data_IF_405931128875
#
_entry.id   IF_405931128875
#
_cell.length_a   1.000
_cell.length_b   1.000
_cell.length_c   1.000
_cell.angle_alpha   90.00
_cell.angle_beta   90.00
_cell.angle_gamma   90.00
#
_symmetry.space_group_name_H-M   'P 1'
#
loop_
_entity.id
_entity.type
_entity.pdbx_description
1 polymer ?
#
# COMPACT_ATOMS: atom_id res chain seq x y z
N UNK A 1 61.76 -4.74 91.74
CA UNK A 1 62.06 -3.58 91.60
C UNK A 1 62.30 -4.19 90.42
N UNK A 2 61.70 -3.72 89.10
CA UNK A 2 61.58 -3.47 87.79
C UNK A 2 61.77 -2.35 87.18
N UNK A 3 62.53 -1.89 86.87
CA UNK A 3 63.04 -0.60 85.68
C UNK A 3 62.13 0.14 84.34
N UNK A 4 62.16 1.30 85.09
CA UNK A 4 61.31 2.20 83.68
C UNK A 4 62.63 2.13 82.35
N UNK A 5 61.21 1.97 81.35
CA UNK A 5 61.76 2.21 80.15
C UNK A 5 61.59 3.44 79.91
N UNK A 6 62.49 4.44 79.19
CA UNK A 6 62.13 5.61 78.42
C UNK A 6 61.55 5.99 77.55
N UNK A 7 61.18 7.12 77.10
CA UNK A 7 60.54 7.84 76.17
C UNK A 7 60.46 7.59 74.74
N UNK A 8 59.75 7.18 73.77
CA UNK A 8 59.92 7.06 72.08
C UNK A 8 59.15 8.46 71.74
N UNK A 9 59.75 9.25 70.66
CA UNK A 9 59.38 10.13 69.94
C UNK A 9 57.75 10.10 69.09
N UNK A 10 56.71 10.27 69.41
CA UNK A 10 55.60 10.55 68.24
C UNK A 10 56.10 10.91 67.12
N UNK A 11 55.99 9.51 66.02
CA UNK A 11 55.79 10.15 64.26
C UNK A 11 54.21 10.28 63.74
N UNK A 12 54.36 11.20 63.54
CA UNK A 12 52.50 12.18 63.30
C UNK A 12 52.82 11.26 61.23
N UNK A 13 51.54 10.82 61.16
CA UNK A 13 51.38 10.21 59.99
C UNK A 13 50.99 11.29 59.02
N UNK A 14 51.24 10.88 57.90
CA UNK A 14 51.43 11.44 56.45
C UNK A 14 49.50 11.95 56.26
N UNK A 15 49.61 13.22 55.70
CA UNK A 15 48.02 13.80 55.30
C UNK A 15 47.76 12.55 54.17
N UNK A 16 46.07 12.21 54.44
CA UNK A 16 45.88 11.35 53.25
C UNK A 16 45.49 12.58 51.85
N UNK A 17 46.30 11.78 50.51
CA UNK A 17 45.99 11.87 49.22
C UNK A 17 44.80 13.16 48.72
N UNK A 18 45.16 14.21 48.30
CA UNK A 18 43.70 14.79 47.88
C UNK A 18 42.77 14.17 46.83
N UNK A 19 41.58 14.21 47.43
CA UNK A 19 40.64 13.56 46.99
C UNK A 19 40.10 14.35 45.42
N UNK A 20 40.85 14.29 44.02
CA UNK A 20 40.01 15.07 42.79
C UNK A 20 38.93 15.03 42.79
N UNK A 21 37.66 15.45 43.46
CA UNK A 21 36.63 14.75 42.95
C UNK A 21 36.23 15.52 41.54
N UNK A 22 36.70 14.49 40.12
CA UNK A 22 36.59 15.32 38.86
C UNK A 22 34.79 15.14 38.99
N UNK A 23 34.52 15.97 38.31
CA UNK A 23 32.88 16.23 38.34
C UNK A 23 32.47 14.97 37.32
N UNK A 24 32.07 13.73 38.16
CA UNK A 24 31.34 13.07 37.16
C UNK A 24 30.43 13.79 35.87
N UNK A 25 31.22 13.84 34.54
CA UNK A 25 30.11 14.78 33.21
C UNK A 25 29.40 13.66 33.55
N UNK A 26 27.92 14.10 33.43
CA UNK A 26 26.74 13.58 33.02
C UNK A 26 27.33 13.31 31.71
N UNK A 27 27.57 11.96 31.27
CA UNK A 27 27.19 11.17 30.42
C UNK A 27 25.77 11.32 29.59
N UNK A 28 25.40 12.32 28.42
CA UNK A 28 24.18 12.92 28.13
C UNK A 28 24.35 11.77 26.98
N UNK A 29 23.49 10.87 27.08
CA UNK A 29 23.26 9.04 26.52
C UNK A 29 24.00 9.55 24.98
N UNK A 30 24.93 8.98 24.83
CA UNK A 30 26.10 8.99 23.58
C UNK A 30 24.59 8.19 22.61
N UNK A 31 24.43 9.76 21.84
CA UNK A 31 23.88 9.39 20.60
C UNK A 31 24.78 7.98 19.77
N UNK A 32 23.93 7.28 19.44
CA UNK A 32 24.23 6.48 18.55
C UNK A 32 24.17 6.78 17.16
N UNK A 33 25.78 6.94 16.45
CA UNK A 33 26.19 7.51 15.02
C UNK A 33 26.52 6.99 14.50
N UNK A 34 25.66 6.56 13.26
CA UNK A 34 26.28 5.21 12.26
C UNK A 34 26.81 6.53 10.75
N UNK A 35 28.38 5.92 10.11
CA UNK A 35 29.00 6.62 8.86
C UNK A 35 28.33 5.75 7.66
N UNK A 36 28.49 6.66 7.13
CA UNK A 36 28.35 5.74 5.03
C UNK A 36 29.51 5.20 4.94
N UNK A 37 29.49 4.17 4.56
CA UNK A 37 31.12 3.37 3.92
C UNK A 37 31.06 3.80 2.81
N UNK A 38 29.71 3.35 1.67
CA UNK A 38 29.59 3.19 0.45
C UNK A 38 27.57 3.76 0.11
N UNK A 39 28.28 4.88 -0.58
CA UNK A 39 26.52 5.34 -1.62
C UNK A 39 26.31 4.74 -2.63
N UNK A 40 25.30 4.38 -3.22
CA UNK A 40 25.35 4.17 -4.86
C UNK A 40 23.21 4.03 -4.58
N UNK A 41 23.11 5.63 -5.53
CA UNK A 41 22.14 6.32 -5.58
C UNK A 41 21.46 6.58 -4.85
N UNK A 42 20.47 5.71 -4.41
CA UNK A 42 19.55 5.81 -2.94
C UNK A 42 19.83 4.47 -1.85
N UNK A 43 20.86 3.12 -2.45
CA UNK A 43 21.20 2.34 -1.48
C UNK A 43 22.61 2.64 -0.84
N UNK A 44 22.36 2.26 0.62
CA UNK A 44 23.65 2.84 1.50
C UNK A 44 23.87 1.80 2.24
N UNK A 45 25.74 1.70 2.59
CA UNK A 45 25.85 0.97 3.53
C UNK A 45 26.83 1.41 4.59
N UNK A 46 26.22 2.12 5.52
CA UNK A 46 26.96 2.38 6.77
C UNK A 46 27.44 1.08 8.01
N UNK A 47 28.22 1.50 8.49
CA UNK A 47 28.96 1.57 9.99
C UNK A 47 28.48 2.36 10.93
N UNK A 48 28.27 0.92 12.18
CA UNK A 48 27.97 2.01 13.49
C UNK A 48 26.58 1.56 14.10
N UNK A 49 25.62 2.08 14.65
CA UNK A 49 24.23 2.03 15.06
C UNK A 49 24.09 0.77 15.95
N UNK A 50 24.85 0.27 16.61
CA UNK A 50 24.87 -1.07 17.38
C UNK A 50 23.55 -1.24 17.57
N UNK A 51 22.50 -0.65 18.27
CA UNK A 51 20.83 -1.12 18.62
C UNK A 51 20.07 -0.91 17.53
N UNK A 52 20.51 -0.84 16.55
CA UNK A 52 19.00 -0.51 14.76
C UNK A 52 18.84 -1.92 14.43
N UNK A 53 17.78 -1.79 14.33
CA UNK A 53 16.71 -2.89 13.57
C UNK A 53 16.42 -2.83 11.89
N UNK A 54 16.06 -3.63 11.65
CA UNK A 54 15.62 -3.71 10.47
C UNK A 54 14.23 -2.90 10.47
N UNK A 55 13.96 -2.43 9.33
CA UNK A 55 12.80 -1.31 9.53
C UNK A 55 12.57 -0.24 10.31
N UNK A 56 14.28 0.32 10.84
CA UNK A 56 14.13 1.41 11.57
C UNK A 56 14.56 2.68 10.96
N UNK A 57 14.38 4.18 10.89
CA UNK A 57 14.32 5.10 10.12
C UNK A 57 15.69 5.73 10.65
N UNK A 58 16.72 5.44 10.01
CA UNK A 58 17.80 7.05 10.40
C UNK A 58 17.75 8.01 9.64
N UNK A 59 18.46 9.21 10.25
CA UNK A 59 18.63 10.63 9.77
C UNK A 59 19.68 11.07 9.61
N UNK A 60 19.84 11.63 8.29
CA UNK A 60 21.17 12.59 8.66
C UNK A 60 20.82 13.61 9.51
N UNK A 61 22.29 14.16 9.02
CA UNK A 61 22.71 15.62 9.85
C UNK A 61 21.85 16.84 8.89
N UNK A 62 21.30 16.75 7.67
CA UNK A 62 20.53 17.51 6.53
C UNK A 62 19.01 17.35 6.59
N UNK A 63 18.73 16.11 7.72
CA UNK A 63 17.27 16.03 7.63
C UNK A 63 16.79 14.60 6.31
N UNK A 64 17.72 14.02 5.95
CA UNK A 64 17.01 12.90 5.25
C UNK A 64 17.19 11.56 5.58
N UNK A 65 15.89 11.27 5.43
CA UNK A 65 15.81 9.57 5.96
C UNK A 65 15.55 8.83 4.80
N UNK A 66 16.35 7.69 5.93
CA UNK A 66 16.58 6.13 5.09
C UNK A 66 16.41 4.88 5.91
N UNK A 67 15.55 4.20 5.66
CA UNK A 67 15.21 2.68 6.06
C UNK A 67 16.22 1.68 5.97
N UNK A 68 16.34 1.20 6.97
CA UNK A 68 17.15 0.10 7.06
C UNK A 68 16.44 -1.19 6.59
N UNK A 69 17.09 -1.88 5.70
CA UNK A 69 16.83 -2.83 5.21
C UNK A 69 17.16 -4.40 5.18
N UNK A 70 18.56 -4.57 5.88
CA UNK A 70 19.43 -5.65 6.32
C UNK A 70 20.67 -5.00 7.33
N UNK A 71 20.61 -6.34 8.01
CA UNK A 71 22.20 -5.76 8.82
C UNK A 71 22.92 -7.34 8.56
N UNK A 72 24.55 -6.90 8.24
CA UNK A 72 25.31 -8.39 8.37
C UNK A 72 25.95 -7.35 9.26
N UNK A 73 27.03 -8.37 9.80
CA UNK A 73 27.86 -8.79 11.10
C UNK A 73 28.91 -7.22 10.98
N UNK A 74 29.14 -6.78 9.59
CA UNK A 74 30.10 -5.71 9.52
C UNK A 74 29.17 -4.58 8.95
N UNK A 75 28.67 -4.68 8.36
CA UNK A 75 27.88 -3.78 7.45
C UNK A 75 25.93 -3.27 7.68
N UNK A 76 25.54 -2.31 7.88
CA UNK A 76 24.13 -1.88 7.93
C UNK A 76 23.78 -1.49 6.40
N UNK A 77 22.64 -2.06 5.71
CA UNK A 77 22.20 -1.66 3.99
C UNK A 77 20.74 -1.13 4.61
N UNK A 78 20.76 -0.12 3.99
CA UNK A 78 19.69 0.95 4.22
C UNK A 78 19.18 1.59 3.46
N UNK A 79 17.92 2.03 2.62
CA UNK A 79 17.82 3.08 1.41
C UNK A 79 17.08 4.23 1.62
N UNK A 80 18.05 4.99 1.32
CA UNK A 80 17.15 6.44 1.47
C UNK A 80 15.95 6.81 0.71
N UNK A 81 15.10 6.93 1.38
CA UNK A 81 13.21 7.65 1.23
C UNK A 81 13.63 8.91 0.52
N UNK A 82 14.17 9.66 1.00
CA UNK A 82 14.47 11.61 0.37
C UNK A 82 15.09 11.50 -0.53
N UNK A 83 15.00 12.45 -1.53
CA UNK A 83 15.93 12.60 -2.62
C UNK A 83 17.58 13.00 -2.52
N UNK A 84 17.74 13.02 -1.14
CA UNK A 84 19.27 13.50 -0.72
C UNK A 84 20.31 12.54 -1.50
N UNK A 85 21.32 12.91 -1.66
CA UNK A 85 22.39 11.68 -1.92
C UNK A 85 23.52 11.51 -0.76
N UNK A 86 23.51 11.18 -0.10
CA UNK A 86 24.83 11.03 1.17
C UNK A 86 26.03 10.54 0.13
N UNK A 87 27.18 11.11 0.95
CA UNK A 87 28.60 10.64 0.43
C UNK A 87 29.41 10.10 1.62
N UNK A 88 30.44 9.26 1.26
CA UNK A 88 31.18 8.13 2.25
C UNK A 88 31.40 9.44 3.15
N UNK A 89 31.29 8.92 4.17
CA UNK A 89 31.71 9.74 5.81
C UNK A 89 30.39 10.83 6.13
N UNK A 90 29.42 10.77 5.82
CA UNK A 90 28.25 11.46 6.15
C UNK A 90 27.76 10.58 7.30
N UNK A 91 27.29 11.19 8.59
CA UNK A 91 26.18 10.44 9.18
C UNK A 91 25.07 10.51 9.23
N UNK A 92 24.66 9.30 9.84
CA UNK A 92 22.99 8.86 10.17
C UNK A 92 23.15 8.82 12.16
N UNK A 93 21.72 9.36 12.31
CA UNK A 93 21.59 8.15 13.79
C UNK A 93 19.77 8.10 14.02
N UNK A 94 19.73 6.76 14.30
CA UNK A 94 18.52 6.26 14.57
C UNK A 94 17.58 7.43 15.18
N UNK A 95 16.57 7.02 14.07
CA UNK A 95 14.97 8.23 14.63
C UNK A 95 14.20 7.32 15.63
N UNK A 96 14.07 7.28 16.32
CA UNK A 96 13.23 6.60 17.70
C UNK A 96 11.89 6.62 17.33
N UNK A 97 11.37 7.95 16.92
CA UNK A 97 10.25 8.69 16.09
C UNK A 97 9.53 7.63 15.05
N UNK A 98 10.49 6.92 14.28
CA UNK A 98 10.28 6.41 13.21
C UNK A 98 9.61 7.42 11.74
N UNK A 99 8.30 6.81 10.65
CA UNK A 99 8.04 7.27 9.75
C UNK A 99 6.12 7.64 11.00
N UNK A 100 6.13 8.50 11.34
CA UNK A 100 4.77 8.95 12.04
C UNK A 100 3.94 9.85 10.57
N UNK A 101 2.46 9.04 11.33
CA UNK A 101 1.14 9.81 10.12
C UNK A 101 1.25 10.64 10.95
N UNK A 102 0.64 11.62 10.80
CA UNK A 102 -0.89 12.28 11.21
C UNK A 102 -1.43 11.94 12.46
N UNK A 103 -2.24 12.26 12.90
CA UNK A 103 -3.97 11.37 13.96
C UNK A 103 -4.49 11.39 12.53
N UNK A 104 -5.01 9.89 12.76
CA UNK A 104 -5.55 9.47 11.32
C UNK A 104 -6.23 10.41 10.65
N UNK A 105 -7.89 10.57 11.87
CA UNK A 105 -8.92 11.50 11.50
C UNK A 105 -8.48 12.43 10.78
N UNK A 106 -7.41 13.53 10.83
CA UNK A 106 -7.50 14.56 10.48
C UNK A 106 -6.71 14.26 9.05
N UNK A 107 -6.07 12.82 8.69
CA UNK A 107 -6.13 12.93 7.18
C UNK A 107 -7.07 12.73 6.47
N UNK A 108 -8.57 12.83 6.77
CA UNK A 108 -9.38 12.41 6.16
C UNK A 108 -9.46 13.81 5.13
N UNK A 109 -9.45 14.00 3.87
CA UNK A 109 -9.82 15.05 3.21
C UNK A 109 -8.26 15.72 2.74
N UNK A 110 -7.12 15.14 2.83
CA UNK A 110 -5.67 15.60 2.59
C UNK A 110 -5.22 14.29 1.55
N UNK A 111 -4.06 14.57 0.86
CA UNK A 111 -3.08 13.82 -0.02
C UNK A 111 -1.92 14.16 0.92
N UNK A 112 -1.19 13.37 1.26
CA UNK A 112 0.33 13.28 1.57
C UNK A 112 1.09 12.13 0.71
N UNK A 113 2.30 12.17 1.05
CA UNK A 113 3.10 11.69 0.64
C UNK A 113 3.15 10.32 1.48
N UNK A 114 3.89 9.02 1.58
CA UNK A 114 4.08 7.99 2.48
C UNK A 114 4.80 7.91 3.99
N UNK A 115 5.88 9.48 3.55
CA UNK A 115 6.22 9.97 4.86
C UNK A 115 5.28 11.15 5.60
N UNK A 116 4.57 11.17 5.59
CA UNK A 116 3.02 12.21 6.14
C UNK A 116 2.91 13.49 5.56
N UNK A 117 3.89 13.40 4.58
CA UNK A 117 4.38 15.04 4.42
C UNK A 117 2.91 15.42 3.33
N UNK A 118 2.00 16.73 3.26
CA UNK A 118 1.29 17.12 2.84
C UNK A 118 2.05 17.38 1.31
N UNK A 119 1.04 17.06 0.11
CA UNK A 119 1.05 17.23 -1.33
C UNK A 119 0.11 17.76 -1.97
N UNK A 120 -1.08 18.57 -1.04
CA UNK A 120 -2.44 19.05 -1.69
C UNK A 120 -2.34 19.92 -1.66
N UNK A 121 -1.15 20.95 -1.13
CA UNK A 121 -0.91 22.51 -1.05
C UNK A 121 -1.49 23.19 -0.13
N UNK A 122 -2.61 22.11 1.07
CA UNK A 122 -3.19 22.68 2.24
C UNK A 122 -1.72 22.66 3.12
N UNK A 123 -1.65 23.04 3.93
CA UNK A 123 -1.07 23.80 5.38
C UNK A 123 -0.63 22.50 5.79
N UNK A 124 0.61 22.10 6.79
CA UNK A 124 1.06 21.02 7.69
C UNK A 124 0.42 20.53 8.82
N UNK A 125 0.93 19.84 8.86
CA UNK A 125 -0.29 19.14 10.21
C UNK A 125 0.59 18.53 11.63
N UNK A 126 0.28 18.75 12.81
CA UNK A 126 0.69 18.03 13.86
C UNK A 126 1.07 16.76 13.56
N UNK A 127 1.91 15.93 13.73
CA UNK A 127 2.48 14.35 13.75
C UNK A 127 1.67 14.20 14.57
N UNK A 128 1.14 12.75 14.64
CA UNK A 128 0.57 12.05 15.69
C UNK A 128 1.52 11.62 16.43
N UNK A 129 1.20 10.56 17.40
CA UNK A 129 2.34 9.58 18.58
C UNK A 129 2.60 8.10 17.70
N UNK A 130 1.35 7.81 17.07
CA UNK A 130 1.67 6.64 16.20
C UNK A 130 3.15 6.43 15.52
N UNK A 131 3.60 5.24 15.22
CA UNK A 131 4.63 5.11 14.24
C UNK A 131 4.20 3.81 13.44
N UNK A 132 4.24 3.96 11.91
CA UNK A 132 3.89 3.13 10.97
C UNK A 132 4.78 1.96 11.03
N UNK A 133 4.08 1.12 11.41
CA UNK A 133 4.97 -0.54 11.92
C UNK A 133 4.81 -1.05 10.33
N UNK A 134 6.18 -1.36 9.59
CA UNK A 134 5.65 -2.46 8.12
C UNK A 134 6.22 -3.49 8.49
N UNK A 135 6.96 -4.26 9.37
CA UNK A 135 6.54 -5.77 9.67
C UNK A 135 5.75 -6.39 9.98
N UNK A 136 3.79 -5.91 9.83
CA UNK A 136 2.72 -6.23 10.81
C UNK A 136 2.53 -7.40 10.07
N UNK A 137 2.25 -8.45 10.86
CA UNK A 137 2.04 -9.87 10.50
C UNK A 137 0.27 -9.80 9.97
N UNK A 138 0.07 -9.65 8.90
CA UNK A 138 -1.49 -9.97 8.21
C UNK A 138 -2.51 -10.67 9.55
N UNK A 139 -3.48 -10.30 9.57
CA UNK A 139 -4.46 -10.58 10.55
C UNK A 139 -5.07 -11.99 10.00
N UNK A 140 -5.09 -13.15 11.19
CA UNK A 140 -5.18 -14.49 10.91
C UNK A 140 -6.44 -15.25 10.56
N UNK A 141 -6.87 -16.20 10.66
CA UNK A 141 -8.01 -16.80 10.16
C UNK A 141 -9.22 -16.52 11.54
N UNK A 142 -8.51 -16.34 12.67
CA UNK A 142 -9.36 -16.30 13.85
C UNK A 142 -9.79 -14.59 13.89
N UNK A 143 -9.28 -13.76 13.04
CA UNK A 143 -9.24 -12.15 13.03
C UNK A 143 -10.64 -11.94 11.79
N UNK A 144 -11.19 -13.12 11.23
CA UNK A 144 -11.77 -12.80 10.00
C UNK A 144 -13.22 -13.64 9.97
N UNK A 145 -14.13 -12.88 9.56
CA UNK A 145 -15.68 -13.27 9.13
C UNK A 145 -16.12 -13.79 7.90
N UNK A 146 -16.96 -14.29 7.55
CA UNK A 146 -17.44 -14.20 6.57
C UNK A 146 -17.99 -12.78 5.44
N UNK A 147 -17.61 -12.62 4.09
CA UNK A 147 -18.07 -11.29 3.60
C UNK A 147 -19.59 -12.09 3.03
N UNK A 148 -20.45 -10.82 3.49
CA UNK A 148 -21.80 -11.16 3.57
C UNK A 148 -22.59 -9.53 2.62
N UNK A 149 -21.94 -8.60 3.29
CA UNK A 149 -22.29 -7.26 2.73
C UNK A 149 -21.70 -7.19 1.54
N UNK A 150 -22.74 -6.55 0.28
CA UNK A 150 -22.07 -5.79 -0.35
C UNK A 150 -21.50 -4.37 -0.47
N UNK A 151 -20.25 -4.32 -0.77
CA UNK A 151 -19.71 -3.00 -1.53
C UNK A 151 -20.12 -2.38 -2.74
N UNK A 152 -21.08 -1.64 -2.60
CA UNK A 152 -22.12 -1.03 -3.98
C UNK A 152 -21.33 -0.14 -4.41
N UNK A 153 -20.32 -0.28 -5.91
CA UNK A 153 -20.34 0.58 -6.33
C UNK A 153 -20.61 1.78 -7.45
N UNK A 154 -21.95 1.97 -7.15
CA UNK A 154 -22.89 2.66 -8.49
C UNK A 154 -22.97 2.22 -9.99
N UNK A 155 -22.32 1.33 -9.93
CA UNK A 155 -21.78 1.38 -11.54
C UNK A 155 -22.73 -0.10 -11.77
N UNK A 156 -23.98 -0.44 -12.54
CA UNK A 156 -25.04 -1.60 -12.65
C UNK A 156 -24.49 -2.52 -13.03
N UNK A 157 -23.07 -2.86 -13.95
CA UNK A 157 -22.87 -3.70 -14.68
C UNK A 157 -21.83 -4.37 -13.37
N UNK A 158 -21.23 -3.82 -12.89
CA UNK A 158 -20.53 -4.63 -11.45
C UNK A 158 -21.54 -4.77 -10.37
N UNK A 159 -22.16 -3.77 -9.93
CA UNK A 159 -23.22 -4.26 -8.81
C UNK A 159 -23.80 -5.65 -8.96
N UNK A 160 -24.37 -6.04 -9.83
CA UNK A 160 -25.33 -6.92 -11.10
C UNK A 160 -24.83 -8.13 -11.02
N UNK A 161 -23.36 -8.05 -12.27
CA UNK A 161 -22.63 -8.79 -12.86
C UNK A 161 -21.15 -9.41 -11.85
N UNK A 162 -20.53 -8.27 -11.33
CA UNK A 162 -19.60 -9.03 -10.49
C UNK A 162 -19.35 -7.67 -9.33
N UNK A 163 -20.53 -8.27 -8.72
CA UNK A 163 -20.58 -7.62 -7.06
C UNK A 163 -19.30 -7.74 -6.60
N UNK A 164 -18.91 -6.63 -5.67
CA UNK A 164 -17.74 -6.62 -4.82
C UNK A 164 -18.18 -6.61 -3.24
N UNK A 165 -17.69 -7.67 -2.41
CA UNK A 165 -18.25 -8.05 -1.45
C UNK A 165 -17.30 -6.61 0.15
N UNK A 166 -17.87 -6.25 0.85
CA UNK A 166 -17.31 -5.70 2.18
C UNK A 166 -16.13 -6.79 2.58
N UNK A 167 -15.01 -6.29 2.44
CA UNK A 167 -13.32 -6.89 2.46
C UNK A 167 -13.10 -8.22 1.46
N UNK A 168 -14.42 -7.93 0.35
CA UNK A 168 -12.78 -9.12 -0.36
C UNK A 168 -11.88 -7.95 -1.41
N UNK A 169 -11.02 -8.20 -2.43
CA UNK A 169 -9.91 -8.33 -2.68
C UNK A 169 -10.30 -8.50 -4.51
N UNK A 170 -10.79 -7.67 -5.27
CA UNK A 170 -11.31 -7.22 -6.40
C UNK A 170 -10.02 -6.63 -7.46
N UNK A 171 -9.30 -7.58 -8.17
CA UNK A 171 -8.31 -6.62 -9.01
C UNK A 171 -9.12 -6.21 -10.47
N UNK A 172 -8.46 -4.43 -10.27
CA UNK A 172 -8.93 -3.99 -11.59
C UNK A 172 -7.73 -4.03 -12.71
N UNK A 173 -8.07 -5.14 -13.71
CA UNK A 173 -7.19 -4.83 -14.78
C UNK A 173 -7.46 -4.86 -15.90
N UNK A 174 -6.32 -4.07 -16.46
CA UNK A 174 -5.81 -4.27 -18.33
C UNK A 174 -5.65 -3.03 -18.72
N UNK A 175 -5.70 -2.95 -20.01
CA UNK A 175 -4.66 -2.16 -21.12
C UNK A 175 -4.83 -0.81 -20.40
N UNK A 176 -3.69 -0.16 -20.67
CA UNK A 176 -3.19 1.42 -20.53
C UNK A 176 -4.35 2.22 -20.92
N UNK A 177 -5.32 3.05 -20.77
CA UNK A 177 -5.70 4.42 -21.09
C UNK A 177 -7.49 3.42 -21.14
N UNK A 178 -7.71 2.06 -20.44
CA UNK A 178 -8.88 1.73 -20.85
C UNK A 178 -9.88 1.89 -19.76
N UNK A 179 -9.83 3.16 -19.03
CA UNK A 179 -10.63 3.61 -18.11
C UNK A 179 -10.66 3.54 -16.67
N UNK A 180 -9.60 2.81 -16.39
CA UNK A 180 -9.41 2.12 -14.88
C UNK A 180 -9.47 3.65 -13.98
N UNK A 181 -8.73 4.43 -13.92
CA UNK A 181 -8.55 5.72 -13.38
C UNK A 181 -10.21 5.94 -13.00
N UNK A 182 -10.91 6.99 -13.89
CA UNK A 182 -12.44 7.33 -14.06
C UNK A 182 -13.53 6.03 -13.15
N UNK A 183 -12.89 5.17 -13.62
CA UNK A 183 -14.20 3.93 -12.57
C UNK A 183 -13.48 3.84 -10.98
N UNK A 184 -12.26 3.96 -10.58
CA UNK A 184 -12.03 3.97 -9.31
C UNK A 184 -12.66 5.35 -8.42
N UNK A 185 -12.71 6.53 -9.70
CA UNK A 185 -13.12 7.70 -9.14
C UNK A 185 -14.53 7.67 -8.94
N UNK A 186 -15.53 7.42 -9.89
CA UNK A 186 -16.65 6.59 -9.54
C UNK A 186 -16.67 5.98 -8.54
N UNK A 187 -16.16 4.91 -8.27
CA UNK A 187 -16.22 3.98 -6.91
C UNK A 187 -16.00 4.78 -6.07
N UNK A 188 -15.25 5.47 -5.62
CA UNK A 188 -14.91 6.42 -4.54
C UNK A 188 -16.22 7.73 -4.25
N UNK A 189 -16.38 7.88 -5.20
CA UNK A 189 -17.73 9.09 -5.02
C UNK A 189 -19.02 8.49 -4.90
N UNK A 190 -19.23 7.13 -5.27
CA UNK A 190 -20.59 6.48 -4.90
C UNK A 190 -20.26 6.40 -3.25
N UNK A 191 -19.37 6.05 -2.49
CA UNK A 191 -19.02 6.23 -0.98
C UNK A 191 -19.66 6.88 -0.13
N UNK A 192 -20.00 8.76 -0.72
CA UNK A 192 -21.13 9.00 -0.09
C UNK A 192 -21.88 9.18 0.50
N UNK A 193 -21.54 8.99 2.07
CA UNK A 193 -22.92 8.88 3.36
C UNK A 193 -22.97 7.58 3.55
N UNK A 194 -22.20 6.27 3.20
CA UNK A 194 -22.21 5.12 3.12
C UNK A 194 -21.37 4.78 4.39
N UNK A 195 -20.79 5.79 5.05
CA UNK A 195 -19.99 5.51 6.11
C UNK A 195 -18.80 4.89 6.15
N UNK A 196 -18.51 4.49 5.01
CA UNK A 196 -16.99 3.84 4.42
C UNK A 196 -15.45 5.03 3.89
N UNK A 197 -14.17 5.08 4.40
CA UNK A 197 -13.24 5.50 4.09
C UNK A 197 -12.90 5.12 3.05
N UNK A 198 -12.37 6.20 2.39
CA UNK A 198 -11.63 5.81 0.87
C UNK A 198 -10.06 6.28 1.38
N UNK A 199 -8.95 5.40 0.85
CA UNK A 199 -7.80 5.15 0.88
C UNK A 199 -7.27 4.71 -0.68
N UNK A 200 -6.98 5.91 -1.29
CA UNK A 200 -6.34 6.21 -2.79
C UNK A 200 -4.91 6.02 -2.59
N UNK A 201 -4.12 4.98 -2.63
CA UNK A 201 -2.76 4.99 -3.01
C UNK A 201 -1.99 4.98 -4.33
N UNK A 202 -1.49 6.29 -5.00
CA UNK A 202 -1.03 6.38 -6.48
C UNK A 202 0.95 5.83 -5.95
N UNK A 203 0.87 4.74 -6.89
CA UNK A 203 2.27 4.11 -6.46
C UNK A 203 3.07 3.95 -7.99
N UNK A 204 4.03 5.13 -8.04
CA UNK A 204 5.01 5.60 -8.96
C UNK A 204 4.01 5.84 -10.49
N UNK A 205 2.90 6.53 -9.88
CA UNK A 205 2.01 7.50 -11.28
C UNK A 205 2.93 8.95 -11.23
N UNK A 206 2.55 9.93 -12.96
CA UNK A 206 2.82 10.68 -12.96
C UNK A 206 2.25 11.69 -12.04
N UNK A 207 3.56 12.69 -11.76
CA UNK A 207 2.74 13.83 -11.00
C UNK A 207 1.40 14.64 -10.94
N UNK A 208 1.47 14.50 -12.53
CA UNK A 208 0.32 15.31 -13.30
C UNK A 208 -0.82 14.44 -13.20
N UNK A 209 -1.00 13.09 -12.82
CA UNK A 209 -1.68 12.42 -12.83
C UNK A 209 -2.70 12.10 -11.83
N UNK A 210 -1.70 11.93 -10.56
CA UNK A 210 -2.29 12.20 -9.36
C UNK A 210 -2.68 13.89 -9.02
N UNK A 211 -2.37 14.73 -9.62
CA UNK A 211 -2.85 16.14 -9.44
C UNK A 211 -4.16 16.37 -10.17
N UNK A 212 -4.32 15.77 -11.23
CA UNK A 212 -5.69 15.52 -11.70
C UNK A 212 -6.79 14.52 -11.11
N UNK A 213 -6.27 13.44 -10.48
CA UNK A 213 -7.00 12.96 -9.86
C UNK A 213 -7.77 13.56 -8.60
N UNK A 214 -6.61 14.20 -7.67
CA UNK A 214 -7.37 15.15 -6.50
C UNK A 214 -8.23 16.36 -6.95
N UNK A 215 -7.93 16.77 -7.68
CA UNK A 215 -8.49 17.57 -8.49
C UNK A 215 -9.83 17.78 -8.68
N UNK A 216 -9.93 16.48 -9.50
CA UNK A 216 -11.27 15.59 -10.11
C UNK A 216 -11.97 15.06 -8.83
N UNK A 217 -11.53 13.93 -7.91
CA UNK A 217 -11.75 14.01 -6.89
C UNK A 217 -12.64 14.97 -5.49
N UNK A 218 -11.92 16.21 -5.76
CA UNK A 218 -12.04 17.56 -4.89
C UNK A 218 -13.26 18.29 -5.70
N UNK A 219 -13.64 18.85 -6.54
CA UNK A 219 -14.74 19.11 -7.53
C UNK A 219 -15.89 17.91 -7.83
N UNK A 220 -15.69 16.97 -7.17
CA UNK A 220 -16.94 16.05 -7.23
C UNK A 220 -17.34 15.65 -5.61
N UNK A 221 -16.97 16.43 -4.61
CA UNK A 221 -17.19 16.54 -3.24
C UNK A 221 -16.66 15.32 -2.46
N UNK A 222 -15.96 14.15 -2.99
CA UNK A 222 -15.23 13.23 -2.64
C UNK A 222 -14.22 13.09 -1.66
N UNK A 223 -13.46 14.29 -1.69
CA UNK A 223 -12.38 14.84 -0.59
C UNK A 223 -12.61 14.34 0.93
N UNK A 224 -14.01 14.72 1.11
CA UNK A 224 -14.54 14.70 2.44
C UNK A 224 -14.13 13.58 3.47
N UNK A 225 -14.04 12.05 2.70
CA UNK A 225 -14.24 10.98 3.33
C UNK A 225 -12.88 10.18 2.62
N UNK A 226 -12.05 11.02 1.94
CA UNK A 226 -11.14 10.16 1.36
C UNK A 226 -9.76 10.44 1.51
N UNK A 227 -8.88 9.37 1.64
CA UNK A 227 -7.20 10.16 1.68
C UNK A 227 -6.60 9.32 0.35
N UNK A 228 -5.85 10.33 -0.02
CA UNK A 228 -4.93 10.60 -0.67
C UNK A 228 -3.01 9.82 -0.10
N UNK A 229 -2.83 8.79 -0.89
CA UNK A 229 -1.44 8.95 -0.61
C UNK A 229 -1.17 8.42 -1.71
N UNK A 230 0.00 9.29 -2.22
CA UNK A 230 0.49 9.02 -3.35
C UNK A 230 2.60 9.21 -3.14
N UNK A 231 3.27 8.54 -3.79
CA UNK A 231 4.68 8.61 -4.24
C UNK A 231 4.61 8.64 -5.93
N UNK A 232 5.09 9.70 -6.20
CA UNK A 232 5.11 9.87 -7.82
C UNK A 232 6.33 8.48 -8.74
N UNK A 233 6.22 8.78 -9.76
CA UNK A 233 7.43 8.39 -10.85
C UNK A 233 8.74 9.14 -10.27
N UNK A 234 8.65 10.77 -10.13
CA UNK A 234 9.68 11.22 -9.63
C UNK A 234 10.34 10.99 -8.67
N UNK A 235 9.47 10.38 -7.06
CA UNK A 235 10.06 9.94 -6.19
C UNK A 235 10.95 8.86 -5.98
N UNK A 236 11.78 8.80 -4.94
CA UNK A 236 12.39 7.58 -4.70
C UNK A 236 12.14 6.18 -5.19
N UNK A 237 12.85 5.32 -5.69
CA UNK A 237 12.13 3.68 -5.59
C UNK A 237 11.80 3.40 -4.00
N UNK A 238 12.51 3.40 -3.09
CA UNK A 238 12.11 2.70 -1.45
C UNK A 238 11.32 3.45 -1.50
N UNK A 239 10.68 4.72 -1.39
CA UNK A 239 9.52 5.62 -1.07
C UNK A 239 8.39 4.91 -2.06
N UNK A 240 8.48 5.21 -2.88
CA UNK A 240 7.55 4.16 -3.59
C UNK A 240 7.07 2.86 -3.24
N UNK A 241 8.08 2.03 -2.98
CA UNK A 241 7.88 0.73 -2.46
C UNK A 241 7.32 0.75 -1.44
N UNK A 242 7.17 2.21 -0.31
CA UNK A 242 6.64 2.02 0.95
C UNK A 242 5.21 2.34 1.15
N UNK A 243 4.73 2.96 -0.15
CA UNK A 243 3.29 3.48 -0.04
C UNK A 243 2.40 2.44 0.46
N UNK A 244 2.17 1.57 -0.25
CA UNK A 244 1.31 0.39 0.15
C UNK A 244 0.88 -0.12 1.58
N UNK A 245 1.57 0.05 1.84
CA UNK A 245 2.40 -0.46 3.50
C UNK A 245 1.89 0.82 4.02
N UNK A 246 2.17 2.67 3.80
CA UNK A 246 1.63 2.91 4.65
C UNK A 246 0.41 3.19 4.40
N UNK A 247 -0.44 2.79 3.15
CA UNK A 247 -1.92 2.95 3.06
C UNK A 247 -2.60 1.53 4.22
N UNK A 248 -2.54 0.86 3.96
CA UNK A 248 -2.80 -0.46 4.76
C UNK A 248 -2.46 -0.66 6.19
N UNK A 249 -1.53 0.47 6.78
CA UNK A 249 -1.27 1.04 8.14
C UNK A 249 -2.63 1.94 8.93
N UNK A 250 -2.83 2.60 7.62
CA UNK A 250 -3.89 3.68 7.97
C UNK A 250 -5.24 3.15 7.99
N UNK A 251 -5.24 2.20 6.89
CA UNK A 251 -6.57 1.15 6.86
C UNK A 251 -6.87 0.63 8.31
N UNK A 252 -6.01 -0.32 8.57
CA UNK A 252 -6.01 -0.74 9.61
C UNK A 252 -6.49 -0.30 10.89
N UNK A 253 -5.73 1.11 11.21
CA UNK A 253 -6.88 2.31 12.30
C UNK A 253 -7.88 2.58 12.00
N UNK A 254 -8.55 2.71 11.09
CA UNK A 254 -9.74 2.61 10.64
C UNK A 254 -10.83 1.61 11.16
N UNK A 255 -10.22 0.38 10.84
CA UNK A 255 -11.03 -0.87 10.73
C UNK A 255 -10.70 -1.12 12.40
N UNK A 256 -9.83 -0.64 13.11
CA UNK A 256 -9.93 -1.08 14.49
C UNK A 256 -10.50 0.04 15.22
N UNK A 257 -11.03 1.06 14.85
CA UNK A 257 -12.08 1.69 15.16
C UNK A 257 -13.52 2.05 14.80
N UNK A 258 -13.71 0.66 13.89
CA UNK A 258 -15.22 0.52 13.66
C UNK A 258 -15.77 1.11 12.25
N UNK A 259 -14.63 1.66 11.44
CA UNK A 259 -14.88 1.97 9.89
C UNK A 259 -14.62 1.27 8.87
N UNK A 260 -15.84 0.95 8.38
CA UNK A 260 -15.36 -0.22 6.69
C UNK A 260 -14.59 1.24 6.12
N UNK A 261 -13.61 0.36 5.38
CA UNK A 261 -12.54 1.04 4.41
C UNK A 261 -12.70 0.17 3.29
N UNK A 262 -12.47 1.38 1.86
CA UNK A 262 -12.07 1.07 0.71
C UNK A 262 -10.94 1.51 0.29
N UNK A 263 -9.95 0.22 0.32
CA UNK A 263 -8.88 0.66 -0.40
C UNK A 263 -8.66 0.53 -1.82
N UNK A 264 -7.42 1.02 -2.57
CA UNK A 264 -7.16 1.30 -3.81
C UNK A 264 -5.85 1.16 -3.78
N UNK A 265 -5.03 0.49 -4.40
CA UNK A 265 -3.47 0.25 -4.98
C UNK A 265 -3.44 0.47 -6.66
N UNK A 266 -2.72 1.72 -6.88
CA UNK A 266 -2.80 2.47 -8.32
C UNK A 266 -1.65 2.76 -8.61
N UNK A 267 -0.40 2.27 -9.37
CA UNK A 267 -0.94 0.28 -9.62
C UNK A 267 -0.11 -0.91 -8.72
N UNK A 268 -0.33 -2.17 -9.04
CA UNK A 268 0.70 -3.02 -8.24
C UNK A 268 1.97 -3.64 -9.14
N UNK A 269 1.59 -3.33 -10.41
CA UNK A 269 2.42 -3.42 -11.91
C UNK A 269 3.86 -3.22 -11.58
N UNK A 270 3.27 -1.26 -11.43
CA UNK A 270 4.57 0.07 -11.04
C UNK A 270 5.29 -0.61 -9.70
N UNK A 271 4.43 -0.55 -8.48
CA UNK A 271 5.28 -1.30 -7.45
C UNK A 271 6.14 -2.59 -7.83
N UNK A 272 5.85 -3.58 -8.48
CA UNK A 272 6.73 -4.54 -8.66
C UNK A 272 7.98 -3.99 -9.79
N UNK A 273 7.47 -3.31 -10.38
CA UNK A 273 9.17 -2.59 -10.65
C UNK A 273 9.82 -2.01 -9.99
N UNK A 274 9.73 -1.42 -9.37
CA UNK A 274 10.32 -0.50 -8.49
C UNK A 274 10.93 -1.53 -7.45
N UNK A 275 10.39 -2.55 -6.61
CA UNK A 275 10.96 -3.56 -6.05
C UNK A 275 12.14 -4.54 -6.49
N UNK A 276 11.39 -4.88 -8.15
CA UNK A 276 12.61 -4.99 -9.03
C UNK A 276 13.92 -4.57 -8.95
N UNK A 277 13.68 -2.76 -9.23
CA UNK A 277 14.94 -2.45 -9.39
C UNK A 277 15.81 -2.02 -8.29
N UNK A 278 15.23 -1.80 -7.06
CA UNK A 278 15.80 -1.95 -5.44
C UNK A 278 16.12 -2.90 -5.81
N UNK A 279 15.54 -4.25 -5.63
CA UNK A 279 16.31 -5.83 -5.63
C UNK A 279 17.74 -6.30 -6.68
N UNK A 280 17.67 -5.50 -7.88
CA UNK A 280 18.75 -5.40 -8.56
C UNK A 280 19.88 -4.69 -8.13
N UNK A 281 19.36 -3.38 -7.73
CA UNK A 281 20.73 -2.79 -7.11
C UNK A 281 21.10 -2.78 -5.83
N UNK A 282 20.55 -3.85 -5.11
CA UNK A 282 21.01 -4.11 -3.67
C UNK A 282 21.61 -5.37 -4.11
N UNK A 283 21.72 -6.19 -5.37
CA UNK A 283 23.01 -7.66 -5.71
C UNK A 283 21.97 -8.70 -5.37
N UNK A 284 20.58 -8.53 -5.56
CA UNK A 284 19.72 -9.70 -4.74
C UNK A 284 19.73 -10.50 -6.12
N UNK A 285 19.60 -11.92 -5.95
CA UNK A 285 19.51 -12.94 -7.17
C UNK A 285 18.63 -12.66 -7.71
N UNK A 286 18.23 -11.83 -8.62
CA UNK A 286 17.35 -12.19 -9.75
C UNK A 286 16.73 -13.31 -10.10
N UNK A 287 15.04 -13.33 -10.33
CA UNK A 287 14.31 -14.81 -10.96
C UNK A 287 13.60 -14.73 -11.85
N UNK A 288 12.73 -14.83 -12.45
CA UNK A 288 11.72 -15.16 -13.52
C UNK A 288 11.49 -13.48 -13.93
N UNK A 289 12.16 -12.83 -15.10
CA UNK A 289 11.54 -11.75 -15.62
C UNK A 289 12.14 -10.78 -14.57
N UNK A 290 13.59 -11.34 -14.21
CA UNK A 290 14.36 -10.12 -13.27
C UNK A 290 13.76 -9.59 -12.03
N UNK A 291 12.77 -10.52 -11.67
CA UNK A 291 11.85 -9.95 -10.04
C UNK A 291 12.68 -10.57 -8.90
N UNK A 292 12.79 -9.70 -7.74
CA UNK A 292 13.24 -11.01 -6.89
C UNK A 292 12.37 -12.07 -6.64
N UNK A 293 13.46 -13.15 -5.90
CA UNK A 293 13.08 -14.62 -5.71
C UNK A 293 11.42 -14.30 -4.40
N UNK A 294 11.60 -13.26 -3.60
CA UNK A 294 10.55 -13.14 -2.90
C UNK A 294 9.34 -11.99 -2.97
N UNK A 295 8.79 -11.83 -4.60
CA UNK A 295 8.31 -10.75 -5.38
C UNK A 295 6.65 -11.13 -4.69
N UNK A 296 6.22 -12.48 -5.11
CA UNK A 296 5.15 -12.74 -4.20
C UNK A 296 4.91 -12.79 -3.13
N UNK A 297 5.68 -12.70 -2.03
CA UNK A 297 5.81 -12.78 -0.52
C UNK A 297 5.67 -11.24 -0.42
N UNK A 298 6.06 -10.40 -1.16
CA UNK A 298 6.14 -8.96 -0.47
C UNK A 298 4.82 -8.77 -1.44
N UNK A 299 4.15 -8.65 -2.32
CA UNK A 299 2.95 -8.68 -2.64
C UNK A 299 2.09 -8.83 -2.10
N UNK A 300 1.72 -10.10 -1.70
CA UNK A 300 0.88 -11.09 -0.49
C UNK A 300 0.88 -10.73 0.51
N UNK A 301 1.98 -10.24 0.82
CA UNK A 301 1.88 -9.75 2.62
C UNK A 301 0.93 -8.54 2.40
N UNK A 302 0.78 -7.65 1.72
CA UNK A 302 -0.15 -6.25 1.63
C UNK A 302 -1.17 -6.74 1.45
N UNK A 303 -1.25 -7.55 0.08
CA UNK A 303 -2.96 -7.27 -0.50
C UNK A 303 -3.66 -8.46 1.17
N UNK A 304 -3.21 -9.17 1.77
CA UNK A 304 -3.60 -10.23 2.39
C UNK A 304 -4.21 -9.45 3.79
N UNK A 305 -3.50 -8.26 4.08
CA UNK A 305 -3.98 -7.21 5.62
C UNK A 305 -5.32 -6.70 4.97
N UNK A 306 -5.62 -6.76 3.68
CA UNK A 306 -7.46 -6.86 3.63
C UNK A 306 -8.32 -7.77 3.54
N UNK A 307 -9.14 -7.50 4.35
CA UNK A 307 -10.37 -8.64 4.37
C UNK A 307 -11.28 -8.55 4.97
N UNK A 308 -12.52 -8.91 5.63
CA UNK A 308 -13.91 -8.40 6.72
C UNK A 308 -13.38 -9.16 8.08
N UNK A 309 -13.72 -9.01 9.30
CA UNK A 309 -13.31 -8.63 10.63
C UNK A 309 -14.00 -8.85 11.46
N UNK A 310 -13.68 -9.49 12.51
CA UNK A 310 -14.42 -9.78 13.63
C UNK A 310 -14.76 -8.83 14.87
N UNK A 311 -15.32 -9.05 15.87
CA UNK A 311 -15.66 -7.99 16.95
C UNK A 311 -14.25 -8.18 17.69
N UNK A 312 -12.98 -8.91 17.60
CA UNK A 312 -12.10 -8.43 18.34
C UNK A 312 -10.98 -8.11 17.49
N UNK A 313 -11.45 -7.88 16.31
CA UNK A 313 -10.75 -6.75 15.37
C UNK A 313 -11.14 -5.70 14.49
N UNK A 314 -12.22 -4.67 15.86
CA UNK A 314 -12.98 -3.68 15.39
C UNK A 314 -13.78 -3.92 14.07
N UNK A 315 -14.48 -4.98 14.08
CA UNK A 315 -16.20 -5.23 13.28
C UNK A 315 -16.54 -4.90 12.17
N UNK A 316 -15.26 -4.25 11.47
CA UNK A 316 -15.15 -3.56 9.96
C UNK A 316 -14.78 -4.35 9.02
N UNK A 317 -14.23 -3.63 7.82
CA UNK A 317 -13.57 -4.49 6.72
C UNK A 317 -12.86 -3.21 6.07
N UNK A 318 -11.57 -4.18 5.51
CA UNK A 318 -10.66 -3.06 4.30
C UNK A 318 -11.27 -4.06 3.03
N UNK A 319 -12.10 -3.58 2.02
CA UNK A 319 -12.45 -3.64 0.51
C UNK A 319 -11.35 -3.36 -0.16
N UNK A 320 -10.52 -4.27 -0.69
CA UNK A 320 -9.53 -3.77 -1.48
C UNK A 320 -9.35 -3.60 -3.14
N UNK A 321 -9.08 -2.88 -4.02
CA UNK A 321 -9.00 -2.95 -5.39
C UNK A 321 -7.66 -2.93 -5.64
N UNK A 322 -7.08 -3.66 -6.01
CA UNK A 322 -5.36 -3.24 -6.27
C UNK A 322 -5.53 -3.22 -8.28
N UNK A 323 -4.68 -2.27 -8.77
CA UNK A 323 -4.78 -2.20 -10.27
C UNK A 323 -3.82 -2.55 -10.64
N UNK A 324 -3.94 -3.19 -12.19
CA UNK A 324 -2.82 -3.28 -12.57
C UNK A 324 -2.84 -3.04 -14.43
N UNK A 325 -1.83 -2.11 -15.36
CA UNK A 325 -2.18 -1.99 -15.93
C UNK A 325 -1.00 -2.75 -17.04
N UNK A 326 -1.61 -3.48 -17.42
CA UNK A 326 -0.66 -4.76 -18.88
C UNK A 326 -1.77 -4.95 -19.88
N UNK A 327 -0.96 -5.05 -21.31
CA UNK A 327 -1.43 -5.22 -22.08
C UNK A 327 -2.09 -6.86 -22.15
N UNK A 328 -3.60 -6.50 -22.93
CA UNK A 328 -4.02 -8.11 -22.39
C UNK A 328 -3.15 -9.56 -23.35
N UNK A 329 -2.11 -8.91 -24.25
CA UNK A 329 -0.65 -10.58 -24.73
C UNK A 329 -0.41 -10.67 -22.93
N UNK A 330 -0.05 -10.22 -21.98
CA UNK A 330 0.62 -10.49 -21.13
C UNK A 330 -0.02 -10.82 -20.38
N UNK A 331 -1.67 -11.35 -19.85
CA UNK A 331 -1.70 -11.86 -19.08
C UNK A 331 -0.95 -13.18 -18.35
N UNK A 332 -0.24 -13.65 -19.03
CA UNK A 332 0.56 -14.83 -18.74
C UNK A 332 2.01 -14.50 -17.58
N UNK A 333 2.01 -12.87 -17.92
CA UNK A 333 3.30 -12.31 -17.14
C UNK A 333 3.07 -12.73 -16.02
N UNK A 334 4.41 -12.83 -15.39
CA UNK A 334 4.48 -13.11 -13.83
C UNK A 334 3.88 -12.18 -12.67
N UNK A 335 3.62 -10.91 -12.97
CA UNK A 335 3.56 -10.06 -11.59
C UNK A 335 1.40 -10.39 -12.01
N UNK A 336 0.81 -10.30 -13.26
CA UNK A 336 -0.32 -10.72 -13.49
C UNK A 336 -0.86 -11.45 -12.80
N UNK A 337 -0.21 -12.60 -12.91
CA UNK A 337 -0.75 -13.88 -12.65
C UNK A 337 -0.78 -13.89 -11.23
N UNK A 338 0.41 -13.77 -10.81
CA UNK A 338 0.69 -13.55 -8.99
C UNK A 338 -0.37 -12.61 -8.07
N UNK A 339 -0.63 -11.31 -8.68
CA UNK A 339 -1.80 -10.62 -8.24
C UNK A 339 -3.55 -11.64 -8.59
N UNK A 340 -3.23 -11.80 -9.86
CA UNK A 340 -4.64 -12.97 -9.63
C UNK A 340 -4.28 -13.99 -8.44
N UNK A 341 -3.40 -14.78 -8.19
CA UNK A 341 -4.02 -15.68 -7.31
C UNK A 341 -4.06 -15.28 -6.30
N UNK A 342 -3.84 -13.69 -5.73
CA UNK A 342 -4.08 -13.63 -4.24
C UNK A 342 -5.04 -12.29 -3.89
N UNK A 343 -5.97 -12.30 -5.21
CA UNK A 343 -6.97 -11.47 -4.78
C UNK A 343 -8.45 -12.81 -5.21
N UNK A 344 -9.26 -12.21 -4.61
CA UNK A 344 -10.50 -13.22 -4.75
C UNK A 344 -11.54 -13.18 -6.31
N UNK A 345 -10.45 -12.36 -7.25
CA UNK A 345 -11.84 -11.82 -8.74
C UNK A 345 -10.99 -10.87 -9.14
N UNK A 346 -11.36 -10.49 -10.23
CA UNK A 346 -10.41 -9.73 -11.04
C UNK A 346 -11.77 -9.05 -12.38
N UNK A 347 -11.79 -7.94 -12.11
CA UNK A 347 -12.98 -7.06 -13.40
C UNK A 347 -11.47 -6.48 -14.35
N UNK A 348 -11.72 -7.21 -15.62
CA UNK A 348 -11.04 -6.69 -16.90
C UNK A 348 -11.91 -5.77 -17.77
N UNK A 349 -10.91 -4.72 -17.94
CA UNK A 349 -10.82 -3.24 -18.98
C UNK A 349 -10.42 -3.65 -20.24
N UNK A 350 -11.14 -3.46 -21.32
CA UNK A 350 -10.43 -3.13 -22.52
C UNK A 350 -10.80 -1.97 -23.71
N UNK A 351 -9.79 -1.95 -23.91
CA UNK A 351 -9.50 -0.45 -24.60
C UNK A 351 -9.70 -0.58 -26.19
N UNK A 352 -10.52 -1.80 -26.09
CA UNK A 352 -11.57 -2.11 -27.43
C UNK A 352 -12.65 -1.55 -27.31
N UNK A 353 -13.13 -2.12 -26.07
CA UNK A 353 -14.69 -1.95 -25.89
C UNK A 353 -14.78 -0.17 -25.81
N UNK A 354 -13.56 0.18 -25.48
CA UNK A 354 -13.94 2.15 -24.65
C UNK A 354 -13.69 2.84 -26.21
N UNK A 355 -13.20 2.62 -26.85
CA UNK A 355 -13.03 2.92 -28.38
C UNK A 355 -13.88 2.86 -29.02
N UNK A 356 -14.87 1.46 -29.02
CA UNK A 356 -16.35 1.68 -29.28
C UNK A 356 -17.18 2.32 -28.75
N UNK A 357 -16.46 3.27 -27.34
CA UNK A 357 -18.15 3.86 -27.21
C UNK A 357 -18.79 3.41 -25.70
N UNK A 358 -18.20 2.10 -25.19
CA UNK A 358 -18.66 1.23 -23.85
C UNK A 358 -18.16 2.06 -23.12
N UNK A 359 -18.82 2.75 -21.93
CA UNK A 359 -18.55 3.39 -20.81
C UNK A 359 -19.89 2.81 -19.68
N UNK A 360 -19.12 1.95 -18.33
CA UNK A 360 -17.38 1.58 -18.46
C UNK A 360 -16.55 0.59 -19.19
N UNK A 361 -15.69 0.15 -19.71
CA UNK A 361 -15.21 -0.67 -20.79
C UNK A 361 -15.16 -2.00 -20.27
N UNK A 362 -15.72 -3.06 -19.74
CA UNK A 362 -15.93 -3.94 -18.88
C UNK A 362 -15.84 -5.06 -19.33
N UNK A 363 -15.32 -6.20 -19.64
CA UNK A 363 -15.59 -7.17 -20.35
C UNK A 363 -16.19 -8.24 -19.07
N UNK A 364 -17.92 -8.34 -19.19
CA UNK A 364 -18.09 -9.05 -18.29
C UNK A 364 -17.95 -10.56 -18.25
N UNK A 365 -17.33 -11.11 -19.19
CA UNK A 365 -17.20 -12.41 -19.60
C UNK A 365 -16.20 -12.86 -19.33
N UNK A 366 -15.38 -12.13 -19.36
CA UNK A 366 -13.83 -12.51 -18.81
C UNK A 366 -13.31 -12.03 -17.65
N UNK A 367 -14.49 -11.04 -17.16
CA UNK A 367 -14.05 -11.45 -15.36
C UNK A 367 -14.91 -12.01 -14.84
N UNK A 368 -14.01 -11.49 -13.26
CA UNK A 368 -14.43 -12.95 -12.39
C UNK A 368 -14.82 -12.22 -11.41
N UNK A 369 -15.80 -12.53 -10.41
CA UNK A 369 -15.92 -12.61 -8.72
C UNK A 369 -16.28 -13.77 -8.26
N UNK A 370 -15.47 -14.22 -7.20
CA UNK A 370 -15.36 -15.46 -6.54
C UNK A 370 -16.34 -15.39 -5.26
N UNK A 371 -15.94 -14.38 -4.20
CA UNK A 371 -17.27 -13.99 -3.09
C UNK A 371 -18.31 -13.29 -3.53
N UNK A 372 -18.27 -12.31 -4.42
CA UNK A 372 -19.05 -11.19 -4.42
C UNK A 372 -20.67 -11.45 -4.79
N UNK A 373 -20.77 -12.76 -5.68
CA UNK A 373 -21.87 -13.29 -5.67
C UNK A 373 -23.20 -13.59 -4.52
N UNK A 374 -22.63 -13.67 -3.11
CA UNK A 374 -22.85 -14.42 -1.91
C UNK A 374 -23.49 -13.22 -1.16
N UNK A 375 -22.97 -11.93 -1.27
CA UNK A 375 -23.39 -10.92 -1.09
C UNK A 375 -24.87 -10.16 -1.40
N UNK A 376 -25.27 -10.85 -2.73
CA UNK A 376 -26.20 -10.54 -3.26
C UNK A 376 -27.87 -10.72 -2.60
N UNK A 377 -28.55 -10.48 -2.90
CA UNK A 377 -29.84 -10.62 -2.18
C UNK A 377 -30.36 -11.61 -3.17
N UNK A 378 -31.54 -12.64 -2.74
CA UNK A 378 -31.88 -13.98 -3.43
C UNK A 378 -32.59 -12.57 -4.40
N UNK A 379 -32.92 -12.43 -5.16
CA UNK A 379 -33.85 -11.24 -6.06
C UNK A 379 -32.81 -10.52 -7.08
N UNK A 380 -32.19 -9.85 -6.18
CA UNK A 380 -31.04 -9.41 -7.21
C UNK A 380 -30.18 -10.40 -7.74
N UNK A 381 -29.95 -11.76 -6.64
CA UNK A 381 -29.16 -13.38 -7.34
C UNK A 381 -29.62 -13.63 -8.75
N UNK A 382 -31.23 -13.79 -8.81
CA UNK A 382 -31.73 -14.25 -9.57
C UNK A 382 -31.50 -13.20 -10.89
N UNK A 383 -32.11 -11.91 -10.87
CA UNK A 383 -32.35 -11.30 -11.69
C UNK A 383 -30.84 -11.15 -12.51
N UNK A 384 -29.31 -11.49 -12.06
CA UNK A 384 -28.00 -11.45 -12.37
C UNK A 384 -27.98 -12.61 -13.45
N UNK A 385 -28.26 -13.71 -12.68
CA UNK A 385 -27.96 -15.28 -13.46
C UNK A 385 -29.35 -15.04 -14.68
N UNK A 386 -30.43 -14.44 -14.64
CA UNK A 386 -31.05 -14.04 -16.09
C UNK A 386 -30.48 -13.47 -17.07
N UNK A 387 -29.74 -12.15 -16.48
CA UNK A 387 -29.22 -11.29 -17.36
C UNK A 387 -28.04 -11.73 -18.23
N UNK A 388 -27.05 -12.42 -17.27
CA UNK A 388 -25.71 -13.49 -17.57
C UNK A 388 -26.06 -14.45 -19.18
N UNK A 389 -27.71 -15.25 -18.58
CA UNK A 389 -27.97 -16.10 -19.54
C UNK A 389 -28.10 -15.42 -20.76
N UNK A 390 -28.96 -13.95 -20.79
CA UNK A 390 -29.45 -13.34 -22.17
C UNK A 390 -27.96 -12.81 -22.81
N UNK A 391 -27.18 -12.43 -21.87
CA UNK A 391 -25.78 -12.24 -22.52
C UNK A 391 -24.78 -13.08 -23.19
N UNK A 392 -25.05 -14.31 -22.42
CA UNK A 392 -24.24 -15.59 -23.36
C UNK A 392 -25.15 -15.78 -24.81
N UNK A 393 -26.46 -15.71 -24.17
CA UNK A 393 -27.35 -16.28 -25.71
C UNK A 393 -27.19 -15.60 -26.62
N UNK A 394 -26.82 -14.40 -26.38
CA UNK A 394 -26.72 -12.81 -27.09
C UNK A 394 -25.35 -13.01 -28.02
N UNK A 395 -24.02 -13.55 -27.40
CA UNK A 395 -22.97 -13.51 -27.97
C UNK A 395 -22.49 -14.69 -28.73
N UNK A 396 -23.74 -15.72 -28.23
CA UNK A 396 -23.29 -17.07 -29.12
C UNK A 396 -23.80 -16.65 -30.57
N UNK A 397 -25.60 -15.87 -30.43
CA UNK A 397 -26.05 -16.08 -31.74
C UNK A 397 -25.45 -14.53 -32.49
N UNK A 398 -24.49 -13.70 -31.60
CA UNK A 398 -23.67 -12.81 -33.15
C UNK A 398 -22.53 -13.16 -33.53
N UNK A 399 -22.39 -14.67 -33.07
CA UNK A 399 -20.95 -14.94 -33.27
C UNK A 399 -21.69 -15.55 -34.77
N UNK A 400 -22.38 -17.05 -34.83
CA UNK A 400 -23.45 -17.65 -36.04
C UNK A 400 -23.87 -16.79 -36.51
N UNK A 401 -24.82 -15.58 -36.10
CA UNK A 401 -25.33 -14.55 -37.11
C UNK A 401 -24.12 -13.70 -38.22
N UNK A 402 -23.17 -13.83 -38.00
CA UNK A 402 -22.02 -13.46 -39.21
C UNK A 402 -22.13 -14.39 -40.04
N UNK A 403 -22.41 -15.70 -39.84
CA UNK A 403 -22.62 -16.94 -41.39
C UNK A 403 -23.87 -17.19 -41.53
N UNK A 404 -25.09 -16.83 -41.65
CA UNK A 404 -26.58 -16.93 -42.00
C UNK A 404 -26.87 -15.81 -42.29
N UNK A 405 -27.88 -16.18 -43.50
CA UNK A 405 -28.42 -15.17 -44.40
C UNK A 405 -30.00 -14.57 -44.06
N UNK A 406 -30.69 -15.42 -42.99
CA UNK A 406 -32.04 -15.43 -42.53
C UNK A 406 -31.76 -15.68 -40.94
N UNK A 407 -32.13 -14.96 -40.09
CA UNK A 407 -32.43 -14.99 -38.40
C UNK A 407 -33.44 -14.84 -38.42
N UNK A 408 -33.95 -15.74 -37.85
CA UNK A 408 -35.69 -15.93 -37.00
C UNK A 408 -36.15 -15.07 -36.05
N UNK A 409 -37.75 -14.51 -36.19
CA UNK A 409 -37.69 -13.61 -35.83
C UNK A 409 -37.41 -13.91 -34.10
N UNK A 410 -37.05 -14.57 -33.35
CA UNK A 410 -36.71 -14.82 -32.05
C UNK A 410 -35.16 -14.59 -32.12
N UNK A 411 -34.59 -14.69 -32.69
CA UNK A 411 -32.84 -14.90 -32.19
C UNK A 411 -32.84 -13.14 -33.12
N UNK A 412 -33.88 -12.67 -33.79
CA UNK A 412 -33.72 -10.77 -34.21
C UNK A 412 -34.26 -10.28 -32.60
N UNK A 413 -35.38 -10.71 -31.83
CA UNK A 413 -35.55 -9.85 -30.82
C UNK A 413 -34.79 -10.01 -29.51
N UNK A 414 -33.70 -11.49 -29.68
CA UNK A 414 -32.91 -11.71 -28.50
C UNK A 414 -31.67 -11.12 -28.51
N UNK A 415 -31.00 -10.88 -30.25
CA UNK A 415 -30.22 -9.96 -30.93
C UNK A 415 -30.47 -8.62 -30.36
N UNK A 416 -31.83 -7.74 -30.42
CA UNK A 416 -32.05 -6.89 -30.18
C UNK A 416 -32.18 -6.66 -28.28
N UNK A 417 -32.54 -7.76 -27.83
CA UNK A 417 -32.35 -7.22 -26.34
C UNK A 417 -30.91 -7.44 -25.50
N UNK A 418 -30.27 -8.26 -26.49
CA UNK A 418 -28.60 -8.18 -26.44
C UNK A 418 -27.67 -7.38 -26.53
N UNK A 419 -28.00 -6.67 -27.21
CA UNK A 419 -27.25 -5.35 -27.86
C UNK A 419 -28.05 -4.07 -26.25
N UNK A 420 -26.75 -4.69 -25.79
CA UNK A 420 -26.34 -3.61 -24.87
C UNK A 420 -26.52 -1.91 -25.41
N UNK A 421 -27.25 -1.31 -24.96
CA UNK A 421 -27.20 0.29 -25.36
C UNK A 421 -26.58 1.23 -24.78
#
# INVERSE_FOLDING_TARGET
MPLNPSSSPQQSAPPPPPTSSVPAASLTPSKEVGFVVKAQDYLLYLEGLPSVKIEDIILSEKGGRAIVTALDHEKIEALMLDHDRPAPGDSFTIDKTGIRLPPQVRLIGRAINPLGIPIDGKGGFQLGDERINFGIIAPGVDSRRIISDQLYTGITIVDTLLPIGKGQRELIFGEPRSGKSPFLLDVILNQKGKSIICIYVAIGKAEIDVKKFIKELTEEGGQSYTLVIAATSSDSAPLISIAPAVGCSVAEYFVKSGRDVLMIFDDMGLHAKYLREIGLLSGRVPGRESYPADIFFAQSHLVERAGNFNANWGNASITLLPVIETDLENFTALIPTNIMSMTDGHILFSASLRSQGQYPSIEPDLSVTRVGHQTQRPLHKFLADKIRSLIADYHELERYGRFGSELTPETQRLLKLGMIS
#
